data_IF_364100833281
#
_entry.id   IF_364100833281
#
_cell.length_a   1.000
_cell.length_b   1.000
_cell.length_c   1.000
_cell.angle_alpha   90.00
_cell.angle_beta   90.00
_cell.angle_gamma   90.00
#
_symmetry.space_group_name_H-M   'P 1'
#
loop_
_entity.id
_entity.type
_entity.pdbx_description
1 polymer ?
#
# COMPACT_ATOMS: atom_id res chain seq x y z
N UNK A 1 9.73 -15.73 -15.51
CA UNK A 1 10.53 -14.64 -15.27
C UNK A 1 9.74 -13.43 -14.97
N UNK A 2 9.76 -12.73 -13.62
CA UNK A 2 9.10 -11.43 -13.69
C UNK A 2 9.69 -10.28 -14.14
N UNK A 3 8.38 -9.83 -14.89
CA UNK A 3 8.62 -8.66 -15.46
C UNK A 3 9.26 -7.53 -14.78
N UNK A 4 10.23 -6.84 -15.84
CA UNK A 4 11.05 -5.63 -14.98
C UNK A 4 10.00 -4.49 -14.57
N UNK A 5 10.57 -3.75 -13.62
CA UNK A 5 9.96 -2.46 -12.81
C UNK A 5 10.18 -1.51 -13.72
N UNK A 6 9.44 -0.71 -14.26
CA UNK A 6 10.21 0.74 -14.79
C UNK A 6 9.82 1.82 -13.61
N UNK A 7 11.28 1.87 -12.32
CA UNK A 7 10.88 2.52 -11.18
C UNK A 7 11.86 3.94 -11.54
N UNK A 8 11.38 4.70 -11.21
CA UNK A 8 12.13 6.46 -11.31
C UNK A 8 12.16 7.18 -10.25
N UNK A 9 12.78 8.48 -9.99
CA UNK A 9 12.65 9.55 -8.97
C UNK A 9 11.15 10.02 -9.24
N UNK A 10 10.82 10.92 -8.75
CA UNK A 10 9.17 11.44 -8.41
C UNK A 10 8.72 10.84 -8.79
N UNK A 11 8.19 9.52 -8.71
CA UNK A 11 7.38 8.48 -9.16
C UNK A 11 5.81 8.48 -8.49
N UNK A 12 4.81 9.32 -8.85
CA UNK A 12 3.80 9.59 -8.29
C UNK A 12 2.93 8.03 -8.92
N UNK A 13 2.64 7.15 -7.59
CA UNK A 13 1.92 6.02 -7.72
C UNK A 13 0.48 5.52 -7.39
N UNK A 14 -0.63 5.21 -7.79
CA UNK A 14 -1.36 4.44 -7.13
C UNK A 14 -1.17 2.81 -7.00
N UNK A 15 -0.97 2.48 -5.92
CA UNK A 15 -0.81 1.45 -5.36
C UNK A 15 -2.05 0.48 -4.73
N UNK A 16 -1.70 -0.50 -5.25
CA UNK A 16 -3.07 -1.72 -4.51
C UNK A 16 -2.58 -3.04 -4.17
N UNK A 17 -2.36 -3.20 -3.08
CA UNK A 17 -2.05 -4.51 -2.82
C UNK A 17 -3.00 -5.07 -1.71
N UNK A 18 -3.08 -6.59 -2.25
CA UNK A 18 -4.05 -7.82 -1.95
C UNK A 18 -3.60 -8.57 -0.69
N UNK A 19 -4.84 -8.61 0.53
CA UNK A 19 -4.38 -9.80 1.35
C UNK A 19 -4.47 -10.91 0.39
N UNK A 20 -3.53 -12.34 1.07
CA UNK A 20 -3.64 -13.28 0.72
C UNK A 20 -4.78 -13.97 0.40
N UNK A 21 -5.02 -14.60 -0.90
CA UNK A 21 -6.30 -15.74 -0.86
C UNK A 21 -7.58 -13.97 -0.78
N UNK A 22 -7.86 -13.10 -0.96
CA UNK A 22 -8.18 -11.82 -1.11
C UNK A 22 -9.52 -11.68 0.65
N UNK A 23 -8.56 -12.78 1.69
CA UNK A 23 -9.07 -12.69 2.56
C UNK A 23 -8.87 -11.69 3.73
N UNK A 24 -9.94 -11.35 4.68
CA UNK A 24 -9.93 -10.51 4.99
C UNK A 24 -9.00 -10.41 6.14
N UNK A 25 -7.98 -9.96 5.85
CA UNK A 25 -6.31 -9.91 6.72
C UNK A 25 -5.99 -8.18 7.57
N UNK A 26 -7.20 -7.30 7.16
CA UNK A 26 -7.14 -6.34 7.58
C UNK A 26 -8.10 -5.79 7.87
N UNK A 27 -9.30 -7.17 8.79
CA UNK A 27 -10.66 -6.41 9.06
C UNK A 27 -10.50 -5.20 10.28
N UNK A 28 -11.00 -4.18 10.31
CA UNK A 28 -10.70 -3.05 11.06
C UNK A 28 -11.17 -2.73 12.38
N UNK A 29 -10.76 -3.98 12.51
CA UNK A 29 -10.52 -3.74 14.39
C UNK A 29 -9.65 -3.06 14.80
N UNK A 30 -9.98 -2.67 16.46
CA UNK A 30 -9.05 -1.21 17.05
C UNK A 30 -7.78 -1.59 16.98
N UNK A 31 -7.10 -3.29 17.39
CA UNK A 31 -5.95 -3.58 17.42
C UNK A 31 -5.04 -3.41 15.89
N UNK A 32 -6.14 -3.89 14.77
CA UNK A 32 -5.39 -4.36 13.93
C UNK A 32 -5.51 -2.69 12.66
N UNK A 33 -6.09 -1.99 13.29
CA UNK A 33 -6.37 -0.12 12.57
C UNK A 33 -4.82 0.04 13.00
N UNK A 34 -4.85 0.16 14.52
CA UNK A 34 -3.59 0.74 15.29
C UNK A 34 -2.16 0.59 14.63
N UNK A 35 -2.18 -1.07 14.76
CA UNK A 35 -1.11 -1.84 14.24
C UNK A 35 -0.86 -1.39 12.59
N UNK A 36 -1.57 -1.55 11.68
CA UNK A 36 -1.28 -1.38 10.33
C UNK A 36 -1.44 0.08 9.85
N UNK A 37 -1.93 1.43 11.17
CA UNK A 37 -1.36 2.94 11.19
C UNK A 37 -0.03 3.29 11.52
N UNK A 38 0.51 2.26 12.86
CA UNK A 38 1.48 2.89 13.32
C UNK A 38 2.90 2.26 12.18
N UNK A 39 2.56 0.78 11.72
CA UNK A 39 3.50 0.05 10.42
C UNK A 39 3.80 1.12 9.17
N UNK A 40 2.50 1.98 8.64
CA UNK A 40 2.50 2.54 8.02
C UNK A 40 3.30 3.80 8.28
N UNK A 41 3.10 4.60 9.23
CA UNK A 41 3.85 5.86 9.72
C UNK A 41 5.40 5.54 9.92
N UNK A 42 5.91 4.53 10.64
CA UNK A 42 6.77 4.02 10.78
C UNK A 42 7.57 3.84 9.52
N UNK A 43 7.22 3.38 8.43
CA UNK A 43 7.76 2.99 6.89
C UNK A 43 8.29 4.88 6.17
N UNK A 44 7.13 5.03 6.33
CA UNK A 44 6.86 6.39 5.96
C UNK A 44 8.17 7.49 6.42
N UNK A 45 8.39 7.20 7.20
CA UNK A 45 10.02 7.78 8.29
C UNK A 45 11.13 7.24 7.77
N UNK A 46 11.06 6.42 7.01
CA UNK A 46 12.47 5.46 6.52
C UNK A 46 12.69 5.70 5.29
N UNK A 47 11.50 6.64 4.02
CA UNK A 47 11.62 6.04 3.12
C UNK A 47 11.35 7.86 2.45
N UNK A 48 12.04 8.27 1.34
CA UNK A 48 11.87 9.42 0.61
C UNK A 48 10.52 9.95 0.00
N UNK A 49 9.28 9.43 0.83
CA UNK A 49 8.03 9.74 0.15
C UNK A 49 7.06 10.51 0.54
N UNK A 50 6.46 11.17 -0.37
CA UNK A 50 5.02 12.11 0.35
C UNK A 50 3.52 11.40 -0.23
N UNK A 51 2.91 10.76 1.43
CA UNK A 51 1.45 10.18 0.94
C UNK A 51 0.11 11.29 1.16
N UNK A 52 -0.03 10.83 -0.29
CA UNK A 52 -1.15 11.82 -0.62
C UNK A 52 -2.67 11.01 -0.35
N UNK A 53 -3.01 9.65 -0.22
CA UNK A 53 -3.70 9.30 0.34
C UNK A 53 -4.06 7.98 0.36
N UNK A 54 -4.57 7.23 1.42
CA UNK A 54 -4.36 6.00 2.17
C UNK A 54 -5.97 5.39 2.14
N UNK A 55 -6.24 4.02 2.01
CA UNK A 55 -7.17 3.47 2.64
C UNK A 55 -7.04 1.84 2.99
N UNK A 56 -6.69 1.01 3.94
CA UNK A 56 -6.82 0.03 4.25
C UNK A 56 -8.45 -0.68 4.20
N UNK A 57 -8.60 -1.49 3.01
CA UNK A 57 -10.23 -2.21 3.13
C UNK A 57 -9.91 -3.31 3.88
N UNK A 58 -10.98 -4.19 4.29
CA UNK A 58 -10.40 -5.58 4.60
C UNK A 58 -9.85 -6.77 4.23
N UNK A 59 -9.67 -6.40 3.06
CA UNK A 59 -8.79 -7.24 2.16
C UNK A 59 -7.77 -6.92 0.70
N UNK A 60 -7.45 -5.39 1.34
CA UNK A 60 -6.37 -5.14 0.15
C UNK A 60 -6.36 -3.29 0.97
N UNK A 61 -4.95 -2.95 0.23
CA UNK A 61 -5.12 -0.99 0.39
C UNK A 61 -4.60 -0.42 -0.68
N UNK A 62 -5.08 0.82 -0.80
CA UNK A 62 -4.79 1.70 -1.52
C UNK A 62 -4.28 2.96 -0.82
N UNK A 63 -2.80 2.60 -2.21
CA UNK A 63 -2.34 3.95 -0.94
C UNK A 63 -1.66 5.06 -2.62
N UNK A 64 -1.95 6.24 -2.28
CA UNK A 64 -1.94 7.21 -3.26
C UNK A 64 -0.70 7.80 -2.60
N UNK A 65 0.86 7.94 -3.73
CA UNK A 65 2.13 8.15 -2.97
C UNK A 65 2.75 8.82 -4.23
N UNK A 66 3.60 9.50 -3.97
CA UNK A 66 5.03 10.24 -4.38
C UNK A 66 6.15 9.52 -3.80
N UNK A 67 6.95 8.99 -4.55
CA UNK A 67 8.73 8.00 -4.11
C UNK A 67 9.59 9.26 -5.05
N UNK A 68 10.47 10.34 -3.95
CA UNK A 68 11.05 11.08 -4.69
C UNK A 68 12.68 10.43 -4.58
N UNK A 69 12.39 9.43 -4.58
CA UNK A 69 14.10 8.95 -4.85
C UNK A 69 13.01 7.36 -5.59
N UNK A 70 13.70 6.06 -6.03
CA UNK A 70 13.96 5.08 -6.54
C UNK A 70 13.61 4.07 -5.41
N UNK A 71 13.20 4.37 -4.50
CA UNK A 71 12.98 4.04 -3.09
C UNK A 71 11.59 2.87 -2.74
N UNK A 72 10.33 3.00 -3.84
CA UNK A 72 9.34 2.57 -3.87
C UNK A 72 8.88 1.52 -3.74
N UNK A 73 9.51 0.09 -4.45
CA UNK A 73 10.21 -1.69 -3.97
C UNK A 73 10.27 -1.81 -2.79
N UNK A 74 11.30 -1.08 -2.11
CA UNK A 74 11.59 -1.56 -0.92
C UNK A 74 10.84 -0.74 0.49
N UNK A 75 10.15 1.02 -0.23
CA UNK A 75 8.79 0.87 0.72
C UNK A 75 8.02 -0.05 0.88
N UNK A 76 7.70 -1.03 0.16
CA UNK A 76 6.72 -1.82 0.01
C UNK A 76 6.86 -3.42 0.25
N UNK A 77 8.07 -3.64 0.34
CA UNK A 77 8.49 -4.72 1.08
C UNK A 77 8.56 -4.25 2.51
N UNK A 78 8.65 -3.26 2.75
CA UNK A 78 8.96 -2.93 4.06
C UNK A 78 7.83 -3.34 5.25
N UNK A 79 6.88 -2.19 4.51
CA UNK A 79 5.26 -2.18 4.69
C UNK A 79 4.85 -3.34 5.02
N UNK A 80 4.84 -4.46 3.87
CA UNK A 80 4.16 -5.44 3.60
C UNK A 80 4.95 -6.43 4.80
N UNK A 81 6.74 -6.77 4.61
CA UNK A 81 6.70 -7.22 5.18
C UNK A 81 6.59 -6.89 6.93
N UNK A 82 6.96 -5.75 7.50
CA UNK A 82 6.27 -5.38 8.89
C UNK A 82 5.08 -5.71 9.62
N UNK A 83 4.47 -5.29 8.20
CA UNK A 83 2.89 -5.29 8.68
C UNK A 83 2.02 -7.10 8.89
N UNK A 84 2.98 -7.74 7.82
CA UNK A 84 2.89 -9.33 8.07
C UNK A 84 3.12 -9.73 9.47
N UNK A 85 4.38 -9.78 10.43
CA UNK A 85 4.93 -9.53 11.27
C UNK A 85 4.00 -9.28 12.26
N UNK A 86 3.56 -8.30 12.26
CA UNK A 86 2.74 -7.75 13.44
C UNK A 86 1.30 -7.77 13.36
N UNK A 87 0.92 -7.85 11.92
CA UNK A 87 -0.89 -8.66 12.36
C UNK A 87 -0.27 -10.18 12.63
N UNK A 88 0.60 -11.77 12.43
CA UNK A 88 0.55 -12.58 12.71
C UNK A 88 0.56 -12.75 14.51
N UNK A 89 1.73 -11.46 14.91
CA UNK A 89 1.64 -11.42 16.24
C UNK A 89 0.15 -11.28 16.98
N UNK A 90 -0.24 -10.75 16.44
CA UNK A 90 -1.72 -10.43 16.86
C UNK A 90 -2.59 -11.90 17.14
N UNK A 91 -2.17 -12.76 15.99
CA UNK A 91 -2.80 -13.84 15.91
C UNK A 91 -2.18 -15.10 16.42
N UNK A 92 -1.62 -14.87 16.57
CA UNK A 92 -0.31 -16.28 16.50
C UNK A 92 -0.62 -17.15 16.17
N UNK A 93 -0.68 -16.47 14.60
CA UNK A 93 0.33 -17.29 13.33
C UNK A 93 1.14 -16.88 12.76
N UNK A 94 1.78 -17.67 11.70
CA UNK A 94 2.58 -17.30 10.92
C UNK A 94 2.53 -16.98 8.93
N UNK A 95 3.08 -17.21 8.62
CA UNK A 95 2.81 -16.97 6.99
C UNK A 95 3.05 -15.61 6.32
N UNK A 96 2.42 -15.71 5.23
CA UNK A 96 2.13 -14.24 4.67
C UNK A 96 0.90 -13.66 4.49
N UNK A 97 0.67 -12.64 4.64
CA UNK A 97 -0.56 -11.65 4.87
C UNK A 97 -0.90 -10.98 3.34
N UNK A 98 -0.11 -10.38 2.83
CA UNK A 98 -0.17 -9.43 1.59
C UNK A 98 0.64 -11.00 0.29
N UNK A 99 -0.62 -10.43 -0.70
CA UNK A 99 0.04 -11.22 -1.98
C UNK A 99 1.30 -11.08 -2.55
N UNK A 100 1.97 -11.68 -3.69
CA UNK A 100 3.01 -11.55 -3.65
C UNK A 100 2.88 -10.63 -4.83
N UNK A 101 3.85 -9.40 -4.84
CA UNK A 101 3.78 -8.10 -5.66
C UNK A 101 2.60 -7.05 -5.61
N UNK A 102 2.64 -5.90 -5.87
CA UNK A 102 1.38 -4.99 -5.83
C UNK A 102 1.28 -4.39 -7.24
N UNK A 103 0.14 -3.93 -7.46
CA UNK A 103 -0.57 -3.01 -8.55
C UNK A 103 0.22 -1.64 -8.36
N UNK A 104 0.76 -1.46 -9.20
CA UNK A 104 1.18 0.11 -9.67
C UNK A 104 0.82 0.47 -11.05
N UNK A 105 0.58 1.81 -10.93
CA UNK A 105 -0.15 2.58 -11.68
C UNK A 105 0.07 3.86 -11.47
N UNK A 106 1.04 4.08 -12.73
CA UNK A 106 1.42 5.71 -12.30
C UNK A 106 0.33 6.55 -13.34
N UNK A 107 -0.57 7.58 -12.80
CA UNK A 107 -1.33 8.33 -13.63
C UNK A 107 -0.25 9.50 -14.36
N UNK A 108 -0.91 9.71 -15.40
CA UNK A 108 -0.20 11.19 -16.14
C UNK A 108 -0.49 11.94 -16.58
N UNK A 109 -1.56 12.73 -15.47
CA UNK A 109 -2.21 13.53 -15.37
C UNK A 109 -3.11 13.87 -14.62
N UNK A 110 -3.28 15.33 -14.12
CA UNK A 110 -3.51 15.60 -12.47
C UNK A 110 -4.85 14.98 -12.41
N UNK A 111 -5.76 15.63 -13.35
CA UNK A 111 -7.44 15.02 -13.05
C UNK A 111 -7.02 13.39 -12.81
N UNK A 112 -6.53 12.65 -13.29
CA UNK A 112 -6.09 11.54 -13.40
C UNK A 112 -5.64 11.00 -11.80
N UNK A 113 -4.95 11.67 -11.26
CA UNK A 113 -4.18 11.59 -10.06
C UNK A 113 -5.88 11.97 -8.91
N UNK A 114 -6.43 13.27 -9.42
CA UNK A 114 -7.70 13.27 -8.41
C UNK A 114 -8.78 12.20 -8.49
N UNK A 115 -9.01 12.08 -9.31
CA UNK A 115 -9.75 10.60 -9.50
C UNK A 115 -9.18 9.33 -9.16
N UNK A 116 -7.69 8.99 -8.20
CA UNK A 116 -7.45 8.31 -7.81
C UNK A 116 -7.36 8.26 -6.50
N UNK A 117 -7.13 9.69 -5.90
CA UNK A 117 -7.48 10.13 -4.65
C UNK A 117 -8.99 10.06 -4.08
N UNK A 118 -10.30 10.25 -4.79
CA UNK A 118 -11.44 10.01 -4.96
C UNK A 118 -11.84 8.86 -4.53
N UNK A 119 -11.12 8.00 -5.79
CA UNK A 119 -11.42 6.17 -5.61
C UNK A 119 -10.65 5.70 -4.35
N UNK A 120 -9.67 5.86 -3.83
CA UNK A 120 -9.49 5.67 -2.73
C UNK A 120 -10.38 5.72 -1.55
N UNK A 121 -10.88 6.86 -1.66
CA UNK A 121 -11.04 7.50 -0.31
C UNK A 121 -12.88 6.73 -0.41
N UNK A 122 -13.52 6.83 -1.48
CA UNK A 122 -15.04 6.08 -1.65
C UNK A 122 -15.02 4.59 -2.07
N UNK A 123 -14.06 4.01 -2.29
CA UNK A 123 -13.97 2.53 -2.03
C UNK A 123 -14.85 1.71 -1.00
N UNK A 124 -14.54 2.43 -0.05
CA UNK A 124 -15.77 1.54 1.20
C UNK A 124 -17.29 1.76 0.87
N UNK A 125 -17.69 2.95 0.35
CA UNK A 125 -18.97 3.01 -0.48
C UNK A 125 -18.98 2.12 -1.65
N UNK A 126 -18.31 2.15 -2.67
CA UNK A 126 -18.38 1.43 -3.51
C UNK A 126 -18.31 0.04 -3.68
N UNK A 127 -18.28 -0.63 -2.60
CA UNK A 127 -18.26 -1.84 -2.21
C UNK A 127 -19.10 -2.35 -1.10
N UNK A 128 -20.17 -1.54 -1.01
CA UNK A 128 -21.59 -1.48 -0.21
C UNK A 128 -21.50 -2.13 1.21
N UNK A 129 -19.71 -1.77 1.53
CA UNK A 129 -19.36 -1.47 3.02
C UNK A 129 -19.80 -0.61 3.87
N UNK A 130 -19.92 0.50 3.78
CA UNK A 130 -20.79 1.95 4.71
C UNK A 130 -21.13 2.69 3.96
N UNK A 131 -22.32 3.55 3.52
CA UNK A 131 -23.06 4.51 2.94
C UNK A 131 -22.38 5.66 3.04
N UNK A 132 -21.57 6.20 4.23
CA UNK A 132 -20.32 7.21 3.60
C UNK A 132 -18.76 6.95 4.17
N UNK A 133 -18.14 7.29 3.39
CA UNK A 133 -16.60 6.95 3.51
C UNK A 133 -15.93 7.61 5.01
N UNK A 134 -16.32 8.37 5.33
CA UNK A 134 -16.55 8.86 6.63
C UNK A 134 -16.51 7.81 8.31
N UNK A 135 -17.11 6.90 7.50
CA UNK A 135 -17.82 5.79 8.48
C UNK A 135 -17.48 5.14 8.48
N UNK A 136 -16.03 4.20 7.43
CA UNK A 136 -15.20 3.40 7.81
C UNK A 136 -14.34 3.71 8.81
N UNK A 137 -13.64 2.44 9.41
CA UNK A 137 -12.64 2.85 10.63
C UNK A 137 -11.66 1.70 10.44
N UNK A 138 -11.59 1.79 9.30
CA UNK A 138 -9.95 0.99 8.89
C UNK A 138 -8.78 2.81 9.11
N UNK A 139 -7.63 2.02 8.78
CA UNK A 139 -6.98 3.20 8.35
C UNK A 139 -7.11 4.06 7.58
N UNK A 140 -7.78 5.01 7.06
CA UNK A 140 -7.63 6.01 5.90
C UNK A 140 -7.58 7.42 6.70
N UNK A 141 -7.10 8.30 5.14
CA UNK A 141 -7.17 9.35 5.39
C UNK A 141 -8.16 10.55 5.35
N UNK A 142 -9.39 10.32 5.14
CA UNK A 142 -10.78 10.82 4.69
C UNK A 142 -10.85 12.16 5.97
N UNK A 143 -10.12 11.85 7.12
CA UNK A 143 -10.75 12.90 8.07
C UNK A 143 -9.41 13.59 8.53
N UNK A 144 -8.45 13.43 7.48
CA UNK A 144 -7.29 14.67 7.50
C UNK A 144 -7.23 15.59 6.31
N UNK A 145 -6.94 16.76 6.81
CA UNK A 145 -6.39 17.46 5.87
C UNK A 145 -5.16 17.21 4.86
N UNK A 146 -4.93 18.06 4.03
CA UNK A 146 -3.54 18.27 3.68
C UNK A 146 -2.77 19.23 4.69
N UNK A 147 -1.65 18.40 4.70
CA UNK A 147 -0.59 19.14 5.84
C UNK A 147 -0.70 18.67 6.97
N UNK A 148 -1.69 18.21 7.98
CA UNK A 148 -2.23 17.43 8.84
C UNK A 148 -0.81 16.19 9.08
N UNK A 149 -0.34 16.13 10.23
CA UNK A 149 0.37 15.31 11.03
C UNK A 149 0.12 14.79 12.34
N UNK A 150 0.29 13.58 12.30
CA UNK A 150 -0.56 12.78 13.32
C UNK A 150 0.76 12.20 14.10
N UNK A 151 0.65 11.94 15.36
CA UNK A 151 1.92 11.06 16.09
C UNK A 151 1.45 9.63 16.57
N UNK A 152 1.51 8.76 15.78
CA UNK A 152 1.28 7.19 15.80
C UNK A 152 1.92 6.54 16.81
N UNK A 153 1.20 6.30 18.12
CA UNK A 153 2.45 5.66 19.30
C UNK A 153 2.39 4.27 18.37
N UNK A 154 3.51 3.28 19.52
CA UNK A 154 3.51 2.13 18.77
C UNK A 154 3.16 1.10 19.77
N UNK A 155 2.30 0.17 19.28
CA UNK A 155 1.13 -0.55 19.61
C UNK A 155 1.84 -1.40 21.12
N UNK A 156 0.93 -1.50 21.89
CA UNK A 156 1.16 -2.30 22.95
C UNK A 156 1.45 -4.15 23.24
N UNK A 157 0.83 -4.29 22.03
CA UNK A 157 0.61 -5.52 21.93
C UNK A 157 1.44 -6.19 20.48
N UNK A 158 0.77 -7.31 20.13
CA UNK A 158 1.61 -8.22 18.86
C UNK A 158 3.26 -8.27 19.26
N UNK A 159 3.82 -8.10 17.96
CA UNK A 159 4.88 -8.10 18.10
C UNK A 159 5.99 -6.82 19.04
N UNK A 160 5.39 -6.47 19.44
CA UNK A 160 5.68 -4.88 20.68
C UNK A 160 5.34 -5.29 21.79
N UNK A 161 4.73 -5.86 22.11
CA UNK A 161 4.51 -6.33 23.17
C UNK A 161 5.20 -6.36 24.81
N UNK A 162 5.33 -5.41 25.83
CA UNK A 162 5.94 -5.58 27.24
C UNK A 162 6.13 -7.09 27.41
N UNK A 163 6.91 -8.11 27.68
CA UNK A 163 7.31 -8.93 28.26
C UNK A 163 7.34 -8.50 29.94
N UNK A 164 6.23 -8.67 30.83
CA UNK A 164 6.29 -8.67 32.20
C UNK A 164 7.18 -9.70 32.53
N UNK A 165 7.59 -9.83 33.77
CA UNK A 165 8.18 -11.15 34.45
C UNK A 165 7.93 -12.05 34.33
N UNK A 166 8.44 -13.34 33.32
CA UNK A 166 8.29 -14.33 33.09
C UNK A 166 7.67 -15.11 34.22
N UNK A 167 6.59 -15.61 34.39
CA UNK A 167 6.82 -16.70 35.81
C UNK A 167 7.48 -17.48 35.19
N UNK A 168 8.13 -17.92 36.49
CA UNK A 168 9.23 -19.62 36.21
C UNK A 168 8.34 -20.69 35.71
N UNK A 169 8.61 -21.14 34.22
CA UNK A 169 8.02 -22.15 34.08
C UNK A 169 8.96 -23.73 34.06
N UNK A 170 8.71 -24.47 35.14
CA UNK A 170 9.04 -25.27 35.37
C UNK A 170 9.96 -26.09 34.32
N UNK A 171 10.87 -26.55 34.64
CA UNK A 171 12.46 -27.49 34.11
C UNK A 171 12.32 -28.23 33.08
N UNK A 172 11.33 -28.54 32.43
CA UNK A 172 10.69 -29.25 31.20
C UNK A 172 11.57 -28.91 29.96
N UNK A 173 12.73 -30.23 29.81
CA UNK A 173 13.53 -30.17 28.40
C UNK A 173 13.36 -29.69 27.43
N UNK A 174 14.33 -28.59 27.29
CA UNK A 174 14.18 -27.76 25.81
C UNK A 174 14.32 -28.31 24.50
N UNK A 175 13.25 -28.38 24.19
CA UNK A 175 12.79 -28.89 22.24
C UNK A 175 13.29 -27.96 21.98
N UNK A 176 14.28 -28.04 20.50
CA UNK A 176 14.93 -26.94 19.80
C UNK A 176 14.09 -25.95 19.98
N UNK A 177 14.44 -24.17 19.82
CA UNK A 177 13.59 -23.13 19.59
C UNK A 177 13.13 -23.12 18.49
N UNK A 178 11.86 -23.53 18.19
CA UNK A 178 11.29 -22.63 16.67
C UNK A 178 12.33 -21.38 16.54
N UNK A 179 12.76 -21.13 15.84
CA UNK A 179 13.09 -19.57 15.29
C UNK A 179 11.90 -18.48 15.29
N UNK A 180 11.02 -19.02 14.97
CA UNK A 180 9.33 -18.83 14.61
C UNK A 180 8.96 -18.32 15.83
N UNK A 181 9.53 -18.61 17.34
CA UNK A 181 9.18 -18.31 18.48
C UNK A 181 9.46 -17.07 19.01
N UNK A 182 8.44 -15.96 19.55
CA UNK A 182 8.62 -14.73 20.22
C UNK A 182 10.04 -14.89 20.58
N UNK A 183 11.17 -14.03 20.35
CA UNK A 183 12.01 -13.76 20.67
C UNK A 183 12.08 -13.04 22.39
N UNK A 184 12.67 -13.47 23.00
CA UNK A 184 12.26 -13.10 24.98
C UNK A 184 13.36 -11.93 25.03
N UNK A 185 13.51 -10.99 23.95
CA UNK A 185 14.07 -9.67 24.22
C UNK A 185 13.58 -8.86 23.52
N UNK A 186 13.56 -7.73 24.02
CA UNK A 186 12.55 -6.32 22.98
C UNK A 186 14.02 -5.67 22.62
N UNK A 187 14.50 -6.39 21.28
CA UNK A 187 15.64 -6.17 20.12
C UNK A 187 14.79 -5.16 19.45
N UNK A 188 13.43 -4.38 19.48
CA UNK A 188 12.72 -3.24 18.32
C UNK A 188 13.87 -2.39 18.59
N UNK A 189 14.55 -1.71 17.93
CA UNK A 189 15.24 -0.73 17.48
C UNK A 189 14.31 0.21 16.69
N UNK A 190 12.78 -0.07 16.20
CA UNK A 190 11.61 0.81 16.32
C UNK A 190 11.00 1.76 17.69
N UNK A 191 11.50 3.26 16.99
CA UNK A 191 10.89 3.87 17.82
C UNK A 191 9.35 3.57 18.73
N UNK A 192 9.19 4.28 19.85
CA UNK A 192 8.05 4.35 20.33
C UNK A 192 6.77 5.35 20.05
N UNK A 193 7.08 6.29 18.82
CA UNK A 193 6.63 6.97 18.27
C UNK A 193 6.69 6.81 16.94
N UNK A 194 6.04 7.32 15.65
CA UNK A 194 5.88 7.13 14.55
C UNK A 194 5.11 8.28 14.06
N UNK A 195 5.90 9.54 12.93
CA UNK A 195 5.04 10.57 12.36
C UNK A 195 4.30 10.00 11.37
N UNK A 196 2.94 10.66 10.96
CA UNK A 196 2.46 10.41 9.78
C UNK A 196 1.68 11.56 8.62
N UNK A 197 2.41 11.89 7.77
CA UNK A 197 2.11 13.42 7.84
C UNK A 197 1.40 13.10 5.96
N UNK A 198 0.31 13.90 5.97
CA UNK A 198 -0.78 13.96 4.57
C UNK A 198 -0.01 14.95 3.80
N UNK A 199 0.24 14.62 2.70
CA UNK A 199 1.07 15.40 2.06
C UNK A 199 -0.21 15.84 0.74
N UNK A 200 -0.30 17.20 0.23
CA UNK A 200 -1.01 17.42 -0.90
C UNK A 200 -0.16 17.13 -2.27
N UNK A 201 -1.05 16.00 -3.14
CA UNK A 201 -0.64 16.00 -4.43
C UNK A 201 -0.08 17.47 -5.37
N UNK A 202 0.83 17.07 -6.27
CA UNK A 202 1.46 18.09 -6.77
C UNK A 202 0.42 18.10 -8.30
N UNK A 203 -0.61 19.01 -8.30
CA UNK A 203 -2.09 19.08 -8.74
C UNK A 203 -2.59 20.22 -8.44
N UNK A 204 -3.43 20.95 -9.57
CA UNK A 204 -4.42 22.18 -9.40
C UNK A 204 -3.02 23.28 -8.06
N UNK A 205 -1.80 23.48 -8.43
CA UNK A 205 -1.33 24.11 -7.86
C UNK A 205 -1.76 25.89 -7.63
N UNK A 206 -2.58 26.41 -8.48
CA UNK A 206 -3.86 27.25 -8.22
C UNK A 206 -4.37 27.51 -6.67
N UNK A 207 -4.75 25.92 -6.17
CA UNK A 207 -5.10 25.99 -5.08
C UNK A 207 -4.72 26.01 -4.37
N UNK A 208 -4.72 26.64 -2.93
CA UNK A 208 -4.22 26.04 -1.73
C UNK A 208 -4.57 24.76 -0.94
N UNK A 209 -3.99 24.35 0.38
CA UNK A 209 -3.97 23.43 0.59
C UNK A 209 -5.25 22.83 1.28
N UNK A 210 -6.01 23.61 1.79
CA UNK A 210 -7.63 23.43 1.95
C UNK A 210 -8.52 23.79 0.89
N UNK A 211 -8.28 24.00 -0.46
CA UNK A 211 -9.26 24.30 -1.38
C UNK A 211 -9.01 23.22 -2.45
N UNK A 212 -7.71 22.51 -2.57
CA UNK A 212 -7.78 21.49 -2.93
C UNK A 212 -8.58 20.17 -2.52
N UNK A 213 -8.06 20.03 -0.73
CA UNK A 213 -8.52 19.17 0.17
C UNK A 213 -10.20 19.36 -0.15
N UNK A 214 -11.14 20.09 0.01
CA UNK A 214 -12.69 20.39 0.28
C UNK A 214 -12.41 19.92 -1.57
N UNK A 215 -12.02 20.38 -2.49
CA UNK A 215 -12.47 19.50 -4.00
C UNK A 215 -12.53 18.16 -3.93
N UNK A 216 -11.36 17.47 -3.11
CA UNK A 216 -11.49 15.92 -3.13
C UNK A 216 -12.36 15.59 -2.60
N UNK A 217 -13.02 16.01 -1.57
CA UNK A 217 -13.65 15.59 -0.46
C UNK A 217 -15.36 16.27 -0.85
N UNK A 218 -15.43 16.77 -1.23
CA UNK A 218 -16.80 16.91 -2.66
C UNK A 218 -16.86 16.41 -3.37
N UNK A 219 -15.90 15.84 -4.29
CA UNK A 219 -15.93 14.32 -5.47
C UNK A 219 -16.10 13.21 -4.85
N UNK A 220 -15.94 13.20 -3.34
CA UNK A 220 -16.10 12.06 -2.45
C UNK A 220 -17.68 11.50 -2.28
N UNK A 221 -18.15 12.73 -2.06
CA UNK A 221 -19.30 12.80 -1.78
C UNK A 221 -19.99 12.50 -2.96
N UNK A 222 -19.70 13.33 -4.19
CA UNK A 222 -20.52 12.82 -5.40
C UNK A 222 -20.74 11.58 -5.76
N UNK A 223 -19.43 11.00 -5.24
CA UNK A 223 -19.25 9.76 -5.40
C UNK A 223 -19.81 9.00 -4.61
N UNK A 224 -20.12 8.69 -3.57
CA UNK A 224 -20.86 8.10 -2.79
C UNK A 224 -22.29 8.47 -2.94
N UNK A 225 -23.19 9.27 -3.28
CA UNK A 225 -24.48 9.61 -3.66
C UNK A 225 -24.47 8.78 -4.93
N UNK A 226 -23.19 8.82 -6.41
CA UNK A 226 -23.69 7.93 -7.34
C UNK A 226 -23.75 6.14 -6.86
N UNK A 227 -22.82 5.55 -5.71
CA UNK A 227 -22.42 4.75 -5.22
C UNK A 227 -24.18 4.46 -4.31
N UNK A 228 -24.63 5.24 -4.07
CA UNK A 228 -25.94 4.70 -2.86
C UNK A 228 -26.95 4.89 -4.21
N UNK A 229 -27.51 5.31 -5.23
CA UNK A 229 -28.23 5.17 -6.30
C UNK A 229 -28.00 4.46 -6.98
N UNK A 230 -26.64 3.69 -7.29
CA UNK A 230 -26.22 1.90 -7.84
C UNK A 230 -26.97 1.41 -6.85
N UNK A 231 -27.04 1.17 -5.60
CA UNK A 231 -27.24 0.50 -4.50
C UNK A 231 -28.81 0.48 -4.46
N UNK A 232 -29.58 1.73 -4.65
CA UNK A 232 -30.69 1.50 -4.61
C UNK A 232 -31.43 0.55 -5.79
N UNK A 233 -30.83 1.23 -6.92
CA UNK A 233 -31.45 0.36 -8.03
C UNK A 233 -31.32 -1.15 -8.44
N UNK A 234 -30.22 -1.78 -7.52
CA UNK A 234 -29.82 -2.92 -7.63
C UNK A 234 -30.82 -3.37 -6.30
N UNK A 235 -31.51 -2.73 -5.51
CA UNK A 235 -31.96 -3.51 -3.85
C UNK A 235 -30.88 -3.81 -3.53
N UNK A 236 -29.56 -3.52 -3.05
CA UNK A 236 -28.85 -4.14 -2.29
C UNK A 236 -28.46 -3.07 -0.87
N UNK A 237 -28.20 -3.57 0.04
CA UNK A 237 -28.21 -3.25 1.22
C UNK A 237 -26.59 -2.78 1.83
N UNK A 238 -26.26 -1.71 2.42
CA UNK A 238 -24.91 -1.91 3.12
C UNK A 238 -24.78 -3.02 4.39
N UNK A 239 -23.59 -3.69 4.39
CA UNK A 239 -22.62 -4.68 5.66
C UNK A 239 -23.37 -3.63 6.55
N UNK A 240 -22.29 -2.67 6.70
CA UNK A 240 -22.27 -1.44 7.97
C UNK A 240 -20.92 -2.23 8.55
N UNK A 241 -20.30 -1.40 9.74
CA UNK A 241 -19.46 -1.45 10.36
C UNK A 241 -19.37 -2.63 11.69
N UNK A 242 -20.88 -3.01 11.91
CA UNK A 242 -20.51 -3.70 13.12
C UNK A 242 -20.37 -5.25 12.02
N UNK A 243 -20.83 -5.45 11.25
CA UNK A 243 -20.87 -6.85 10.48
C UNK A 243 -20.21 -6.92 9.87
N UNK A 244 -19.09 -5.68 9.27
CA UNK A 244 -17.43 -6.05 8.86
C UNK A 244 -16.88 -6.37 10.01
N UNK A 245 -16.14 -5.86 11.50
CA UNK A 245 -15.79 -5.74 12.15
C UNK A 245 -16.09 -7.45 12.83
N UNK A 246 -17.26 -7.97 12.55
CA UNK A 246 -17.57 -9.77 12.86
C UNK A 246 -16.95 -10.52 11.80
N UNK A 247 -16.16 -9.77 10.65
CA UNK A 247 -16.08 -11.09 9.84
C UNK A 247 -14.59 -11.55 10.50
N UNK A 248 -14.74 -13.36 10.26
CA UNK A 248 -13.31 -13.47 10.64
C UNK A 248 -12.24 -13.27 9.12
N UNK A 249 -11.10 -13.21 9.95
CA UNK A 249 -9.69 -12.64 9.10
C UNK A 249 -9.32 -13.24 8.38
N UNK A 250 -9.53 -14.36 8.15
CA UNK A 250 -9.46 -15.60 7.32
C UNK A 250 -10.48 -16.11 6.43
N UNK A 251 -11.48 -15.43 6.67
CA UNK A 251 -13.12 -15.58 5.63
C UNK A 251 -12.41 -14.78 4.01
N UNK A 252 -12.56 -15.72 2.81
CA UNK A 252 -12.43 -14.60 1.94
C UNK A 252 -14.19 -14.58 1.06
N UNK A 253 -13.75 -13.42 0.38
CA UNK A 253 -14.79 -12.69 -0.56
C UNK A 253 -15.45 -13.83 -1.59
N UNK A 254 -16.62 -13.90 -1.68
CA UNK A 254 -17.42 -14.74 -3.01
C UNK A 254 -15.99 -14.84 -4.36
N UNK A 255 -16.61 -15.32 -5.22
CA UNK A 255 -16.01 -15.87 -6.77
C UNK A 255 -15.34 -14.09 -7.20
N UNK A 256 -14.34 -14.40 -7.97
CA UNK A 256 -13.41 -13.16 -8.47
C UNK A 256 -13.46 -13.20 -10.39
N UNK A 257 -14.27 -11.96 -10.57
CA UNK A 257 -13.56 -12.16 -12.30
C UNK A 257 -12.37 -12.34 -12.29
N UNK A 258 -11.60 -13.59 -13.05
CA UNK A 258 -10.38 -13.36 -13.02
C UNK A 258 -9.70 -13.14 -14.84
N UNK A 259 -8.67 -12.95 -14.81
CA UNK A 259 -7.92 -12.53 -16.11
C UNK A 259 -8.35 -10.95 -16.53
N UNK A 260 -8.54 -10.16 -16.23
CA UNK A 260 -8.58 -8.89 -16.12
C UNK A 260 -7.08 -8.17 -16.49
N UNK A 261 -6.96 -7.30 -17.35
CA UNK A 261 -6.10 -5.60 -17.71
C UNK A 261 -5.05 -5.76 -16.59
N UNK A 262 -4.13 -5.99 -16.25
CA UNK A 262 -3.67 -5.19 -14.99
C UNK A 262 -3.25 -3.91 -15.60
N UNK A 263 -3.67 -2.54 -15.16
CA UNK A 263 -2.99 -1.04 -16.13
C UNK A 263 -1.82 -1.25 -15.22
N UNK A 264 -0.82 -0.59 -16.03
CA UNK A 264 0.58 -0.14 -15.13
C UNK A 264 0.25 1.64 -15.36
N UNK A 265 -0.47 2.46 -16.52
CA UNK A 265 -0.42 3.77 -16.65
C UNK A 265 -1.80 3.75 -16.36
N UNK A 266 -1.97 5.01 -16.16
CA UNK A 266 -3.29 6.06 -15.95
C UNK A 266 -3.31 6.96 -16.58
N UNK A 267 -4.25 7.81 -17.32
CA UNK A 267 -4.80 9.17 -17.84
C UNK A 267 -6.10 9.32 -18.13
N UNK A 268 -6.35 10.62 -17.85
CA UNK A 268 -7.57 10.72 -18.52
C UNK A 268 -7.44 11.20 -20.36
N UNK A 269 -6.49 11.84 -20.79
CA UNK A 269 -6.15 12.24 -21.90
C UNK A 269 -5.49 10.60 -22.40
N UNK A 270 -6.11 10.35 -23.96
CA UNK A 270 -5.66 9.23 -24.43
C UNK A 270 -4.09 9.69 -25.09
N UNK A 271 -3.46 10.39 -25.72
CA UNK A 271 -2.31 10.61 -26.04
C UNK A 271 -1.56 10.72 -25.12
N UNK A 272 -1.60 11.40 -23.96
CA UNK A 272 -0.38 10.84 -23.06
C UNK A 272 -0.57 9.53 -22.33
N UNK A 273 -1.52 9.08 -22.37
CA UNK A 273 -1.58 7.28 -21.89
C UNK A 273 -0.88 6.49 -23.08
N UNK A 274 -1.08 7.14 -24.49
CA UNK A 274 -0.53 6.19 -25.40
C UNK A 274 1.29 6.60 -25.03
N UNK A 275 1.75 7.71 -25.39
CA UNK A 275 3.19 8.06 -24.78
C UNK A 275 3.61 7.66 -23.84
N UNK A 276 2.70 7.68 -22.52
CA UNK A 276 3.71 6.71 -22.10
C UNK A 276 3.88 5.23 -21.48
N UNK A 277 3.04 4.77 -22.30
CA UNK A 277 2.92 3.61 -22.63
C UNK A 277 3.81 2.98 -24.01
N UNK A 278 4.19 3.92 -24.41
CA UNK A 278 5.48 3.92 -25.62
C UNK A 278 6.71 3.73 -24.44
N UNK A 279 6.84 4.68 -23.92
CA UNK A 279 8.22 4.95 -22.77
C UNK A 279 8.16 3.64 -22.16
N UNK A 280 7.33 3.16 -21.60
CA UNK A 280 7.30 1.70 -20.84
C UNK A 280 7.88 0.88 -21.71
N UNK A 281 7.31 0.34 -23.17
CA UNK A 281 7.55 -0.53 -23.91
C UNK A 281 9.26 -0.92 -24.30
N UNK A 282 9.40 0.90 -24.87
CA UNK A 282 10.93 1.24 -24.99
C UNK A 282 11.83 0.99 -23.94
N UNK A 283 11.69 0.85 -22.50
CA UNK A 283 12.26 0.76 -21.70
C UNK A 283 12.27 -1.36 -21.57
N UNK A 284 10.96 -1.77 -21.26
CA UNK A 284 11.13 -3.15 -21.89
C UNK A 284 12.10 -3.84 -22.57
N UNK A 285 12.29 -3.23 -23.89
CA UNK A 285 12.67 -3.50 -25.16
C UNK A 285 14.45 -3.57 -24.55
N UNK A 286 14.88 -2.81 -24.37
CA UNK A 286 15.82 -1.54 -23.86
C UNK A 286 16.65 -2.86 -22.76
N UNK A 287 15.52 -3.23 -21.70
CA UNK A 287 15.78 -3.74 -20.65
C UNK A 287 16.13 -5.72 -21.31
N UNK A 288 15.02 -6.27 -22.05
CA UNK A 288 15.51 -7.59 -22.24
C UNK A 288 16.99 -7.51 -23.51
N UNK A 289 17.37 -6.48 -23.85
CA UNK A 289 18.37 -6.78 -24.69
C UNK A 289 19.88 -6.34 -24.11
N UNK A 290 19.50 -5.64 -22.83
CA UNK A 290 20.55 -5.46 -21.73
C UNK A 290 20.63 -6.69 -21.22
N UNK A 291 19.50 -7.71 -20.80
CA UNK A 291 19.40 -8.92 -20.05
C UNK A 291 20.45 -9.80 -20.51
N UNK A 292 19.74 -9.94 -22.24
CA UNK A 292 20.70 -11.04 -22.65
C UNK A 292 21.81 -10.99 -22.85
N UNK A 293 22.87 -9.59 -23.19
CA UNK A 293 24.15 -9.21 -23.11
C UNK A 293 24.62 -9.61 -21.59
N UNK A 294 23.61 -9.34 -20.56
CA UNK A 294 24.60 -9.39 -19.93
C UNK A 294 24.52 -11.30 -18.91
N UNK A 295 23.48 -11.63 -19.60
CA UNK A 295 23.54 -13.35 -19.47
C UNK A 295 24.43 -14.12 -20.26
N UNK A 296 24.55 -13.64 -21.50
CA UNK A 296 25.80 -13.89 -22.29
C UNK A 296 27.37 -13.94 -21.65
N UNK A 297 27.41 -12.83 -20.55
CA UNK A 297 28.90 -12.65 -20.13
C UNK A 297 29.41 -11.64 -20.52
N UNK A 298 28.94 -10.78 -21.18
CA UNK A 298 29.88 -9.46 -21.81
C UNK A 298 29.75 -8.58 -20.29
N UNK A 299 30.80 -8.28 -20.28
CA UNK A 299 31.10 -7.10 -19.16
C UNK A 299 30.77 -6.26 -19.21
N UNK A 300 30.35 -5.31 -18.38
CA UNK A 300 30.42 -3.67 -18.56
C UNK A 300 28.81 -3.15 -19.44
N UNK A 301 28.22 -4.20 -19.23
CA UNK A 301 26.27 -4.27 -19.96
C UNK A 301 25.51 -2.79 -18.88
N UNK A 302 25.30 -1.86 -19.65
CA UNK A 302 24.45 -0.66 -19.14
C UNK A 302 23.01 -1.35 -19.18
N UNK A 303 22.30 -1.37 -18.00
CA UNK A 303 20.81 -1.90 -18.06
C UNK A 303 20.58 -0.03 -18.31
N UNK A 304 18.87 -0.25 -18.43
CA UNK A 304 18.13 0.77 -19.31
C UNK A 304 17.71 1.62 -17.70
N UNK A 305 18.01 3.31 -17.59
CA UNK A 305 17.80 3.41 -16.39
C UNK A 305 16.34 3.40 -16.47
N UNK A 306 15.93 3.35 -14.60
CA UNK A 306 14.70 2.83 -13.93
C UNK A 306 14.60 0.96 -14.24
N UNK A 307 15.70 0.30 -14.15
CA UNK A 307 16.15 -1.31 -13.78
C UNK A 307 16.02 -1.06 -12.43
N UNK A 308 14.97 -1.21 -11.32
CA UNK A 308 15.47 -1.88 -10.25
C UNK A 308 16.20 -3.16 -9.91
N UNK A 309 15.69 -3.84 -10.06
CA UNK A 309 16.23 -5.57 -9.22
C UNK A 309 17.79 -5.23 -9.83
N UNK A 310 17.77 -5.61 -11.10
CA UNK A 310 18.88 -5.90 -11.33
C UNK A 310 20.56 -4.90 -10.53
N UNK A 311 20.18 -3.54 -10.87
CA UNK A 311 20.93 -2.64 -10.02
C UNK A 311 20.93 -2.93 -8.50
N UNK A 312 19.98 -3.60 -7.70
CA UNK A 312 19.55 -3.67 -6.31
C UNK A 312 20.33 -4.66 -5.83
N UNK A 313 19.94 -5.98 -6.48
CA UNK A 313 20.05 -7.28 -6.04
C UNK A 313 21.30 -7.58 -6.76
N UNK A 314 21.53 -7.35 -7.67
CA UNK A 314 22.81 -7.70 -8.65
C UNK A 314 24.10 -6.97 -8.66
N UNK A 315 24.44 -5.75 -8.48
CA UNK A 315 24.77 -4.14 -8.59
C UNK A 315 25.30 -4.18 -10.32
N UNK A 316 24.36 -4.51 -11.07
CA UNK A 316 24.71 -4.25 -12.29
C UNK A 316 23.92 -2.73 -12.30
N UNK A 317 25.10 -2.36 -13.09
CA UNK A 317 25.53 -1.14 -13.82
C UNK A 317 24.02 -0.40 -14.88
N UNK A 318 23.36 0.70 -14.30
CA UNK A 318 22.52 1.54 -15.11
C UNK A 318 22.50 2.58 -15.48
N UNK A 319 21.81 3.01 -16.35
CA UNK A 319 22.16 4.85 -17.55
C UNK A 319 21.12 5.73 -16.05
N UNK A 320 22.56 6.35 -15.68
CA UNK A 320 21.30 7.71 -15.04
C UNK A 320 20.29 7.92 -16.16
N UNK A 321 19.12 8.40 -15.20
CA UNK A 321 17.69 8.85 -15.77
C UNK A 321 18.86 9.70 -15.98
N UNK A 322 18.57 11.08 -16.76
CA UNK A 322 18.77 13.16 -16.66
C UNK A 322 16.98 12.87 -16.39
#
# INVERSE_FOLDING_TARGET
MTPPRYIHAQQTAFITCRAVGRSFRFVPTEKVTETLLFVLAHTCSKFDVSVHEVLYMSNHFHLLITAHTKCLPKFMEELNSLGSRALNALRGTSGTNFEKGYGLVEPQDSKKLLEHAVYTLANPCSSDLVTKARHWKGVTTMKMRYGDEIVVKKPKYGIWARKGPGKKKSSRKRKRRDSRLASKRDRSIIPETATFRLVRPAVRPELTDDELRDLVLEQVRAREDACEAKRQRSGKKVLKMRQVRAQHWAAMPGAEDLFGVRPTVSSTDKWKRIAALQRKKAFERAYAEARERWLSGEEGVLFPGGTWLMWHRYAAQCVCNA
#
